data_IF_946447587196
#
_entry.id   IF_946447587196
#
_cell.length_a   1.000
_cell.length_b   1.000
_cell.length_c   1.000
_cell.angle_alpha   90.00
_cell.angle_beta   90.00
_cell.angle_gamma   90.00
#
_symmetry.space_group_name_H-M   'P 1'
#
loop_
_entity.id
_entity.type
_entity.pdbx_description
1 polymer ?
#
# COMPACT_ATOMS: atom_id res chain seq x y z
N UNK A 1 18.14 -43.45 -8.49
CA UNK A 1 16.60 -43.40 -7.37
C UNK A 1 17.22 -41.84 -6.65
N UNK A 2 17.24 -40.93 -6.68
CA UNK A 2 17.54 -40.06 -5.69
C UNK A 2 17.09 -39.97 -4.22
N UNK A 3 18.03 -40.05 -2.89
CA UNK A 3 17.21 -40.11 -2.01
C UNK A 3 16.38 -39.02 -1.90
N UNK A 4 15.38 -39.55 -1.65
CA UNK A 4 14.45 -37.85 -0.68
C UNK A 4 14.58 -38.02 0.52
N UNK A 5 15.97 -37.52 1.33
CA UNK A 5 16.43 -36.73 2.49
C UNK A 5 15.20 -36.65 2.76
N UNK A 6 14.96 -36.89 4.08
CA UNK A 6 14.14 -36.09 5.18
C UNK A 6 14.19 -35.19 5.29
N UNK A 7 14.18 -33.85 4.17
CA UNK A 7 14.52 -32.61 4.66
C UNK A 7 13.52 -32.30 6.05
N UNK A 8 14.03 -31.21 7.14
CA UNK A 8 13.41 -31.51 7.96
C UNK A 8 12.29 -30.22 7.87
N UNK A 9 11.29 -30.55 8.11
CA UNK A 9 10.00 -28.96 8.21
C UNK A 9 10.94 -27.85 8.35
N UNK A 10 11.35 -27.89 9.35
CA UNK A 10 12.36 -26.56 9.63
C UNK A 10 13.00 -25.72 8.56
N UNK A 11 13.96 -27.05 7.79
CA UNK A 11 15.13 -26.44 6.25
C UNK A 11 13.59 -25.97 5.58
N UNK A 12 12.25 -26.17 5.31
CA UNK A 12 11.80 -25.94 4.25
C UNK A 12 11.75 -24.82 4.48
N UNK A 13 10.58 -24.22 5.84
CA UNK A 13 10.33 -23.30 6.21
C UNK A 13 11.69 -22.41 6.64
N UNK A 14 12.85 -22.25 6.27
CA UNK A 14 14.03 -21.66 6.77
C UNK A 14 14.13 -21.12 4.77
N UNK A 15 14.02 -22.69 4.16
CA UNK A 15 14.01 -22.12 2.29
C UNK A 15 12.92 -21.20 2.09
N UNK A 16 12.24 -21.28 1.99
CA UNK A 16 10.44 -20.26 1.71
C UNK A 16 11.11 -18.87 2.36
N UNK A 17 11.06 -18.63 3.73
CA UNK A 17 11.55 -17.30 4.54
C UNK A 17 12.15 -16.73 3.50
N UNK A 18 13.79 -17.55 2.96
CA UNK A 18 14.43 -16.80 2.15
C UNK A 18 14.23 -16.39 0.96
N UNK A 19 13.80 -17.14 0.23
CA UNK A 19 12.98 -16.76 -1.09
C UNK A 19 12.07 -15.99 -0.74
N UNK A 20 11.20 -15.80 0.16
CA UNK A 20 10.10 -14.59 0.37
C UNK A 20 11.08 -13.38 0.74
N UNK A 21 11.97 -13.37 1.83
CA UNK A 21 12.58 -11.71 1.75
C UNK A 21 13.15 -11.27 0.65
N UNK A 22 13.89 -12.63 -0.63
CA UNK A 22 14.33 -11.84 -1.88
C UNK A 22 13.16 -11.49 -2.80
N UNK A 23 11.86 -11.77 -2.72
CA UNK A 23 11.11 -11.44 -3.43
C UNK A 23 10.60 -10.05 -3.02
N UNK A 24 10.34 -9.80 -1.76
CA UNK A 24 9.66 -8.73 -1.47
C UNK A 24 10.33 -7.67 -1.42
N UNK A 25 9.42 -6.28 -1.99
CA UNK A 25 10.17 -4.92 -2.10
C UNK A 25 9.48 -3.96 -1.20
N UNK A 26 8.12 -3.77 -1.60
CA UNK A 26 7.75 -2.70 -0.75
C UNK A 26 7.59 -2.83 0.98
N UNK A 27 7.36 -3.94 1.90
CA UNK A 27 6.97 -3.87 2.69
C UNK A 27 8.99 -4.07 3.69
N UNK A 28 9.92 -3.87 2.62
CA UNK A 28 11.18 -3.43 3.03
C UNK A 28 11.18 -1.96 3.21
N UNK A 29 10.66 -1.30 2.65
CA UNK A 29 10.53 0.30 2.53
C UNK A 29 9.60 1.14 3.67
N UNK A 30 9.19 -0.01 4.43
CA UNK A 30 8.17 0.50 5.57
C UNK A 30 8.65 -0.05 6.95
N UNK A 31 8.83 0.60 7.99
CA UNK A 31 8.65 0.04 9.16
C UNK A 31 7.69 -1.80 9.50
N UNK A 32 9.29 -2.71 8.90
CA UNK A 32 9.28 -3.95 9.74
C UNK A 32 8.85 -4.06 11.29
N UNK A 33 8.20 -4.91 11.54
CA UNK A 33 8.02 -5.26 13.05
C UNK A 33 7.88 -3.73 14.42
N UNK A 34 7.03 -3.46 13.95
CA UNK A 34 6.46 -2.54 15.42
C UNK A 34 6.58 -3.28 16.86
N UNK A 35 7.74 -2.51 17.28
CA UNK A 35 8.39 -3.83 19.08
C UNK A 35 7.33 -3.99 19.54
N UNK A 36 6.45 -4.63 20.08
CA UNK A 36 5.84 -6.06 20.92
C UNK A 36 5.39 -6.95 20.26
N UNK A 37 5.25 -7.97 21.53
CA UNK A 37 4.26 -9.37 21.05
C UNK A 37 2.58 -9.50 20.86
N UNK A 38 2.10 -9.91 20.24
CA UNK A 38 0.60 -10.25 20.63
C UNK A 38 0.88 -11.31 21.87
N UNK A 39 0.12 -10.73 22.89
CA UNK A 39 -0.10 -11.66 24.42
C UNK A 39 -1.13 -12.31 23.99
N UNK A 40 -2.09 -12.90 22.50
CA UNK A 40 -2.33 -13.93 22.31
C UNK A 40 -4.17 -13.83 22.15
N UNK A 41 -4.73 -12.60 23.13
CA UNK A 41 -6.04 -12.83 22.66
C UNK A 41 -6.64 -12.72 21.10
N UNK A 42 -8.03 -12.35 21.26
CA UNK A 42 -8.67 -11.67 20.59
C UNK A 42 -8.84 -10.29 20.32
N UNK A 43 -8.18 -9.93 18.69
CA UNK A 43 -8.36 -8.54 18.47
C UNK A 43 -7.24 -7.39 18.94
N UNK A 44 -6.12 -8.33 19.41
CA UNK A 44 -4.76 -7.76 20.16
C UNK A 44 -3.76 -7.19 19.09
N UNK A 45 -3.46 -5.73 19.76
CA UNK A 45 -3.11 -4.94 18.87
C UNK A 45 -2.01 -4.53 19.49
N UNK A 46 -0.71 -4.20 18.62
CA UNK A 46 0.59 -4.25 18.98
C UNK A 46 0.38 -2.30 18.99
N UNK A 47 0.49 -1.74 20.20
CA UNK A 47 1.04 -0.37 20.14
C UNK A 47 2.31 0.18 20.14
N UNK A 48 2.92 0.73 19.35
CA UNK A 48 3.79 1.51 18.67
C UNK A 48 4.29 2.94 19.34
N UNK A 49 4.94 2.88 20.05
CA UNK A 49 5.20 4.33 20.44
C UNK A 49 5.88 4.87 20.35
N UNK A 50 5.72 6.73 19.64
CA UNK A 50 6.31 7.29 19.61
C UNK A 50 6.45 8.33 20.14
N UNK A 51 7.91 8.68 20.08
CA UNK A 51 8.15 10.01 21.56
C UNK A 51 7.67 11.07 21.07
N UNK A 52 6.78 11.54 22.33
CA UNK A 52 6.43 13.25 21.71
C UNK A 52 7.18 13.78 20.96
N UNK A 53 7.12 14.95 20.08
CA UNK A 53 7.83 16.06 19.98
C UNK A 53 7.59 17.49 21.23
N UNK A 54 8.60 18.10 21.53
CA UNK A 54 8.31 19.50 22.01
C UNK A 54 8.50 20.69 21.66
N UNK A 55 7.79 21.66 21.42
CA UNK A 55 8.39 22.73 21.15
C UNK A 55 8.85 23.88 22.01
N UNK A 56 9.97 24.56 21.58
CA UNK A 56 10.74 25.45 22.85
C UNK A 56 9.78 26.64 22.57
N UNK A 57 9.49 26.86 23.67
CA UNK A 57 9.07 28.23 24.36
C UNK A 57 9.75 29.54 24.27
N UNK A 58 9.99 30.38 23.98
CA UNK A 58 10.67 32.01 24.36
C UNK A 58 9.89 32.62 25.33
N UNK A 59 10.78 33.31 26.39
CA UNK A 59 9.87 34.32 27.11
C UNK A 59 11.18 35.75 26.69
N UNK A 60 10.58 37.00 27.08
CA UNK A 60 10.74 38.13 26.63
C UNK A 60 12.30 38.70 27.98
N UNK A 61 13.16 38.66 27.85
CA UNK A 61 14.36 38.49 28.76
C UNK A 61 13.80 40.13 30.11
N UNK A 62 13.84 40.06 31.09
CA UNK A 62 13.15 40.90 32.08
C UNK A 62 11.69 41.36 31.99
N UNK A 63 10.85 40.48 31.37
CA UNK A 63 9.80 40.01 31.68
C UNK A 63 9.15 40.63 33.19
N UNK A 64 7.48 40.67 33.56
CA UNK A 64 7.15 41.34 34.47
C UNK A 64 5.50 40.23 35.00
N UNK A 65 5.33 40.51 35.86
CA UNK A 65 3.93 39.38 36.25
C UNK A 65 3.78 38.00 35.73
N UNK A 66 2.65 37.74 34.99
CA UNK A 66 2.98 36.69 34.45
C UNK A 66 3.34 36.07 32.65
N UNK A 67 3.84 37.30 32.88
CA UNK A 67 5.04 36.90 31.56
C UNK A 67 6.52 35.77 32.04
N UNK A 68 6.79 36.45 33.46
CA UNK A 68 7.77 35.65 33.53
C UNK A 68 7.13 34.16 33.83
N UNK A 69 6.28 33.62 34.25
CA UNK A 69 6.23 32.30 34.46
C UNK A 69 6.33 31.61 33.37
N UNK A 70 7.28 30.34 33.78
CA UNK A 70 7.09 28.67 33.06
C UNK A 70 6.22 28.43 32.77
N UNK A 71 6.03 28.66 31.60
CA UNK A 71 4.56 27.55 30.98
C UNK A 71 5.00 26.22 30.73
N UNK A 72 4.93 24.78 31.69
CA UNK A 72 5.37 23.66 31.30
C UNK A 72 4.36 22.93 30.13
N UNK A 73 5.72 22.72 29.22
CA UNK A 73 4.44 21.59 28.30
C UNK A 73 4.43 19.77 29.19
N UNK A 74 3.34 19.35 28.84
CA UNK A 74 3.18 18.08 29.01
C UNK A 74 3.53 17.13 27.87
N UNK A 75 4.25 16.05 28.23
CA UNK A 75 4.82 15.23 27.49
C UNK A 75 3.79 13.70 27.02
N UNK A 76 3.05 13.88 26.13
CA UNK A 76 2.00 12.87 26.09
C UNK A 76 2.71 11.88 24.64
N UNK A 77 3.40 10.64 25.08
CA UNK A 77 3.67 9.50 23.86
C UNK A 77 2.54 9.57 23.18
N UNK A 78 3.10 9.37 21.88
CA UNK A 78 1.71 9.19 21.11
C UNK A 78 1.69 7.10 20.70
N UNK A 79 0.69 6.39 21.03
CA UNK A 79 0.37 4.84 21.09
C UNK A 79 -0.45 5.03 19.61
N UNK A 80 0.42 4.11 18.96
CA UNK A 80 -0.26 3.18 17.61
C UNK A 80 -0.44 1.96 17.40
N UNK A 81 -1.51 1.71 17.23
CA UNK A 81 -2.31 0.53 17.75
C UNK A 81 -2.40 -0.23 16.18
N UNK A 82 -1.64 -1.45 16.18
CA UNK A 82 -1.93 -2.59 15.03
C UNK A 82 -2.14 -3.67 15.11
N UNK A 83 -3.42 -3.97 14.56
CA UNK A 83 -4.57 -5.49 14.64
C UNK A 83 -3.93 -6.54 13.75
N UNK A 84 -3.95 -7.68 13.86
CA UNK A 84 -3.46 -8.72 13.21
C UNK A 84 -5.02 -8.93 12.03
N UNK A 85 -4.83 -7.95 11.22
CA UNK A 85 -6.31 -8.20 10.17
C UNK A 85 -6.43 -9.36 9.26
N UNK A 86 -5.55 -9.93 8.43
CA UNK A 86 -5.17 -10.45 7.05
C UNK A 86 -4.51 -11.94 7.45
N UNK A 87 -4.83 -12.96 6.93
CA UNK A 87 -4.53 -14.08 6.78
C UNK A 87 -3.92 -14.25 5.70
N UNK A 88 -2.47 -14.49 4.54
CA UNK A 88 -1.81 -14.27 3.37
C UNK A 88 -1.88 -15.89 3.68
N UNK A 89 -2.26 -16.45 2.79
CA UNK A 89 -2.33 -18.11 2.34
C UNK A 89 -1.89 -18.55 0.56
N UNK A 90 -1.62 -19.50 0.06
CA UNK A 90 -0.84 -20.36 -0.77
C UNK A 90 -1.46 -21.38 -0.30
N UNK A 91 -2.40 -22.06 -1.01
CA UNK A 91 -2.56 -23.76 -0.80
C UNK A 91 -2.32 -24.53 -2.13
N UNK A 92 -1.61 -25.33 -2.00
CA UNK A 92 -1.68 -26.13 -2.98
C UNK A 92 -1.68 -27.91 -3.33
N UNK A 93 -2.41 -28.39 -3.72
CA UNK A 93 -2.66 -30.03 -3.33
C UNK A 93 -2.04 -30.25 -4.78
N UNK A 94 -1.27 -31.79 -3.70
CA UNK A 94 -0.78 -32.35 -4.61
C UNK A 94 -0.58 -33.67 -4.66
N UNK A 95 -1.21 -34.85 -6.18
CA UNK A 95 -2.08 -36.24 -6.16
C UNK A 95 -1.00 -37.10 -5.92
N UNK A 96 -0.92 -37.95 -5.74
CA UNK A 96 0.34 -39.40 -5.22
C UNK A 96 0.82 -39.70 -6.84
N UNK A 97 -0.14 -39.57 -8.14
CA UNK A 97 0.92 -39.90 -9.15
C UNK A 97 1.47 -38.76 -9.66
N UNK A 98 0.96 -37.27 -9.69
CA UNK A 98 2.01 -36.09 -9.55
C UNK A 98 3.25 -35.86 -8.82
N UNK A 99 3.00 -37.11 -7.10
CA UNK A 99 4.27 -36.71 -6.77
C UNK A 99 5.10 -37.68 -6.90
N UNK A 100 4.77 -38.80 -7.99
CA UNK A 100 5.94 -39.85 -7.80
C UNK A 100 6.00 -40.06 -9.40
N UNK A 101 5.55 -39.26 -10.09
CA UNK A 101 5.73 -39.18 -11.39
C UNK A 101 6.35 -37.83 -12.56
N UNK A 102 5.53 -37.18 -11.73
CA UNK A 102 5.83 -35.62 -12.34
C UNK A 102 6.23 -34.64 -11.36
N UNK A 103 6.77 -34.76 -10.58
CA UNK A 103 7.18 -33.95 -9.20
C UNK A 103 8.88 -34.36 -9.26
N UNK A 104 9.51 -33.74 -9.89
CA UNK A 104 11.15 -34.58 -9.60
C UNK A 104 11.91 -33.50 -8.38
N UNK A 105 11.29 -32.04 -7.92
CA UNK A 105 11.67 -31.07 -6.58
C UNK A 105 10.77 -30.97 -6.35
N UNK A 106 10.43 -31.11 -4.87
CA UNK A 106 8.86 -30.26 -4.16
C UNK A 106 9.26 -28.93 -4.05
N UNK A 107 10.95 -28.35 -3.70
CA UNK A 107 10.61 -26.95 -2.85
C UNK A 107 11.01 -26.18 -4.48
N UNK A 108 11.50 -26.35 -5.39
CA UNK A 108 11.73 -25.40 -6.32
C UNK A 108 10.01 -25.63 -7.20
N UNK A 109 9.21 -27.30 -7.80
CA UNK A 109 8.16 -26.50 -8.38
C UNK A 109 6.37 -26.51 -7.74
N UNK A 110 6.78 -26.46 -6.44
CA UNK A 110 5.71 -26.59 -5.62
C UNK A 110 6.14 -24.97 -4.58
N UNK A 111 7.39 -25.02 -3.94
CA UNK A 111 7.24 -24.19 -2.39
C UNK A 111 7.49 -22.79 -3.60
N UNK A 112 8.24 -23.06 -4.70
CA UNK A 112 9.09 -21.24 -4.90
C UNK A 112 7.49 -20.58 -5.49
N UNK A 113 6.40 -21.23 -6.33
CA UNK A 113 5.82 -20.53 -6.78
C UNK A 113 4.57 -20.34 -5.47
N UNK A 114 4.39 -20.79 -4.43
CA UNK A 114 3.68 -20.46 -3.74
C UNK A 114 4.24 -19.48 -2.17
N UNK A 115 5.78 -19.40 -2.21
CA UNK A 115 6.30 -18.16 -1.73
C UNK A 115 6.20 -17.24 -2.50
N UNK A 116 6.13 -17.14 -3.81
CA UNK A 116 5.87 -16.09 -4.32
C UNK A 116 4.26 -15.62 -4.44
N UNK A 117 3.34 -16.36 -4.28
CA UNK A 117 2.16 -16.03 -4.23
C UNK A 117 2.17 -15.28 -3.20
N UNK A 118 2.62 -15.56 -1.90
CA UNK A 118 2.27 -14.98 -0.88
C UNK A 118 3.10 -13.86 -0.51
N UNK A 119 4.42 -13.74 -1.20
CA UNK A 119 5.35 -12.49 -1.70
C UNK A 119 3.99 -11.42 -2.19
N UNK A 120 3.59 -12.06 -3.55
CA UNK A 120 2.46 -10.43 -4.09
C UNK A 120 1.86 -10.13 -3.35
N UNK A 121 1.20 -11.27 -2.47
CA UNK A 121 -0.13 -10.88 -1.58
C UNK A 121 0.39 -10.33 -0.55
N UNK A 122 1.46 -10.22 -0.07
CA UNK A 122 1.93 -8.68 1.07
C UNK A 122 2.17 -7.81 0.24
N UNK A 123 2.73 -7.15 -0.72
CA UNK A 123 3.05 -6.40 -1.71
C UNK A 123 1.76 -5.88 -1.92
N UNK A 124 0.67 -6.52 -2.36
CA UNK A 124 -0.62 -5.88 -2.68
C UNK A 124 -1.47 -5.59 -1.63
N UNK A 125 -1.47 -6.24 -0.36
CA UNK A 125 -1.51 -5.64 1.07
C UNK A 125 -0.90 -4.24 1.47
N UNK A 126 0.17 -3.91 1.32
CA UNK A 126 1.47 -2.99 1.53
C UNK A 126 0.78 -1.82 0.38
N UNK A 127 0.06 -1.98 -0.75
CA UNK A 127 0.07 -1.52 -2.27
C UNK A 127 -1.76 -0.60 -1.31
N UNK A 128 -2.57 -1.85 -1.02
CA UNK A 128 -3.46 -1.19 -0.46
C UNK A 128 -3.78 -0.56 0.78
N UNK A 129 -2.61 -0.63 1.73
CA UNK A 129 -2.44 0.37 2.62
C UNK A 129 -2.01 1.60 2.31
N UNK A 130 -1.09 2.04 1.22
CA UNK A 130 -1.11 3.34 0.51
C UNK A 130 -2.01 3.90 -0.42
N UNK A 131 -2.64 2.63 -0.55
CA UNK A 131 -4.24 3.90 -0.99
C UNK A 131 -4.98 4.33 0.03
N UNK A 132 -5.03 3.46 1.27
CA UNK A 132 -6.29 3.75 2.22
C UNK A 132 -5.46 4.86 2.75
N UNK A 133 -4.37 5.35 2.96
CA UNK A 133 -3.89 5.83 4.04
C UNK A 133 -4.42 7.94 4.21
N UNK A 134 -4.82 8.51 4.78
CA UNK A 134 -6.01 9.74 4.84
C UNK A 134 -4.63 11.02 4.46
N UNK A 135 -4.12 10.69 3.30
CA UNK A 135 -2.90 11.95 3.02
C UNK A 135 -3.40 13.24 2.77
N UNK A 136 -3.02 14.03 3.60
CA UNK A 136 -2.99 15.69 3.99
C UNK A 136 -2.65 15.90 2.74
N UNK A 137 -1.72 16.07 2.07
CA UNK A 137 -1.45 16.29 0.67
C UNK A 137 -1.31 15.72 -0.78
N UNK A 138 -1.71 15.75 -1.60
CA UNK A 138 -2.10 15.09 -2.87
C UNK A 138 -1.41 15.66 -4.12
N UNK A 139 -0.66 15.32 -4.63
CA UNK A 139 0.25 16.58 -5.89
C UNK A 139 -0.21 15.63 -6.88
N UNK A 140 -0.35 16.25 -7.70
CA UNK A 140 -0.55 16.01 -9.35
C UNK A 140 0.81 16.39 -10.65
N UNK A 141 0.84 14.97 -10.60
CA UNK A 141 2.32 15.24 -11.50
C UNK A 141 2.26 15.53 -12.85
N UNK A 142 2.76 16.30 -13.56
CA UNK A 142 3.11 17.27 -14.60
C UNK A 142 3.92 16.18 -15.26
N UNK A 143 3.57 15.16 -16.14
CA UNK A 143 4.38 14.69 -17.27
C UNK A 143 5.21 15.70 -18.06
N UNK A 144 4.61 16.75 -18.40
CA UNK A 144 5.94 18.05 -18.98
C UNK A 144 7.16 18.37 -17.73
N UNK A 145 6.75 18.33 -16.90
CA UNK A 145 7.91 18.84 -15.43
C UNK A 145 7.82 17.87 -14.43
N UNK A 146 8.05 16.79 -14.40
CA UNK A 146 8.06 15.77 -13.42
C UNK A 146 9.09 16.21 -12.32
N UNK A 147 10.03 16.63 -12.47
CA UNK A 147 11.17 16.94 -11.34
C UNK A 147 10.16 18.22 -10.16
N UNK A 148 9.76 18.95 -11.08
CA UNK A 148 9.19 20.17 -9.93
C UNK A 148 7.96 19.81 -9.05
N UNK A 149 7.33 18.36 -9.36
CA UNK A 149 6.22 17.73 -9.14
C UNK A 149 6.59 17.26 -7.79
N UNK A 150 8.15 16.43 -7.94
CA UNK A 150 8.75 15.92 -6.51
C UNK A 150 9.56 16.94 -5.78
N UNK A 151 9.74 17.95 -6.22
CA UNK A 151 10.43 19.43 -5.20
C UNK A 151 9.09 19.43 -4.83
N UNK A 152 8.09 19.70 -5.22
CA UNK A 152 6.81 20.08 -3.88
C UNK A 152 6.36 19.14 -3.16
N UNK A 153 6.64 17.69 -3.02
CA UNK A 153 6.15 16.78 -2.50
C UNK A 153 7.54 16.74 -1.53
N UNK A 154 8.70 17.13 -1.79
CA UNK A 154 9.85 17.41 -0.76
C UNK A 154 9.97 18.45 0.28
N UNK A 155 8.98 19.84 -0.60
CA UNK A 155 8.74 20.94 0.02
C UNK A 155 7.28 20.67 1.46
N UNK A 156 6.69 20.08 0.83
CA UNK A 156 5.70 19.57 1.63
C UNK A 156 5.61 18.68 2.86
N UNK A 157 6.90 17.33 2.51
CA UNK A 157 7.39 16.75 4.02
C UNK A 157 8.22 17.68 4.57
N UNK A 158 8.85 18.80 3.75
CA UNK A 158 9.97 19.30 5.13
C UNK A 158 9.09 20.58 6.15
N UNK A 159 7.93 21.12 5.51
CA UNK A 159 6.93 21.91 6.04
C UNK A 159 6.65 21.58 7.09
N UNK A 160 6.20 20.12 7.49
CA UNK A 160 5.77 19.20 8.49
C UNK A 160 7.08 18.99 8.88
N UNK A 161 8.25 19.07 8.99
CA UNK A 161 9.58 18.72 9.70
C UNK A 161 9.87 17.23 10.04
N UNK A 162 9.09 16.88 8.77
CA UNK A 162 9.45 15.06 8.57
C UNK A 162 11.17 14.75 8.44
N UNK A 163 12.02 13.43 8.68
CA UNK A 163 13.26 13.43 8.84
C UNK A 163 13.75 13.55 7.58
N UNK A 164 14.56 14.40 6.41
CA UNK A 164 15.58 14.09 4.89
C UNK A 164 16.13 12.63 4.97
N UNK A 165 16.64 11.66 6.17
CA UNK A 165 16.82 10.50 5.87
C UNK A 165 15.48 9.05 5.76
N UNK A 166 15.81 8.13 4.71
CA UNK A 166 14.65 7.19 4.84
C UNK A 166 13.65 7.69 4.12
N UNK A 167 13.55 8.61 3.27
CA UNK A 167 12.56 8.83 2.31
C UNK A 167 12.56 8.37 1.21
N UNK A 168 11.52 8.12 0.78
CA UNK A 168 11.29 6.87 -0.31
C UNK A 168 9.97 7.75 -1.46
N UNK A 169 10.39 7.18 -2.69
CA UNK A 169 9.44 7.53 -3.68
C UNK A 169 9.13 6.44 -4.57
N UNK A 170 7.81 5.78 -4.21
CA UNK A 170 7.03 4.59 -5.00
C UNK A 170 6.30 4.95 -5.34
N UNK A 171 6.64 4.50 -7.03
CA UNK A 171 5.90 4.73 -7.93
C UNK A 171 5.25 3.69 -9.04
N UNK A 172 4.55 4.11 -9.57
CA UNK A 172 3.71 3.40 -11.15
C UNK A 172 4.44 3.13 -12.02
N UNK A 173 4.08 2.62 -12.90
CA UNK A 173 5.01 2.42 -14.72
C UNK A 173 4.84 3.57 -15.21
N UNK A 174 2.96 4.28 -14.84
CA UNK A 174 3.20 5.93 -15.94
C UNK A 174 3.88 6.66 -15.60
N UNK A 175 4.07 7.33 -14.28
CA UNK A 175 4.62 7.70 -13.53
C UNK A 175 6.57 7.78 -13.71
N UNK A 176 6.93 6.28 -13.54
CA UNK A 176 7.89 5.90 -14.31
C UNK A 176 8.15 6.04 -15.73
N UNK A 177 7.54 6.24 -16.34
CA UNK A 177 7.62 6.58 -18.32
C UNK A 177 7.43 8.49 -18.42
N UNK A 178 6.98 9.10 -17.60
CA UNK A 178 6.88 10.23 -16.99
C UNK A 178 8.76 10.68 -16.61
N UNK A 179 9.42 10.25 -15.70
CA UNK A 179 10.47 10.31 -14.80
C UNK A 179 11.14 10.01 -16.36
N UNK A 180 11.33 8.81 -16.96
CA UNK A 180 12.00 8.68 -18.15
C UNK A 180 12.15 9.40 -19.17
N UNK A 181 11.22 9.72 -19.86
CA UNK A 181 10.93 10.81 -20.50
C UNK A 181 11.18 12.44 -20.26
N UNK A 182 11.38 12.64 -18.96
CA UNK A 182 11.24 14.34 -18.72
C UNK A 182 13.00 14.53 -19.05
N UNK A 183 12.80 15.82 -19.74
CA UNK A 183 14.26 16.17 -20.65
C UNK A 183 14.94 16.73 -19.53
N UNK A 184 14.78 17.48 -18.30
CA UNK A 184 15.48 17.74 -17.49
C UNK A 184 16.29 15.95 -16.79
N UNK A 185 16.04 15.18 -17.18
CA UNK A 185 16.58 14.31 -16.75
C UNK A 185 17.54 13.39 -17.80
N UNK A 186 17.04 13.65 -19.31
CA UNK A 186 17.71 13.21 -20.41
C UNK A 186 18.91 14.34 -20.84
N UNK A 187 19.06 15.51 -20.09
CA UNK A 187 19.89 16.78 -20.38
C UNK A 187 21.02 16.41 -19.57
N UNK A 188 20.61 16.00 -18.30
CA UNK A 188 21.96 15.46 -17.51
C UNK A 188 22.97 14.05 -17.93
N UNK A 189 22.01 13.49 -18.45
CA UNK A 189 22.82 12.45 -19.72
C UNK A 189 24.17 13.27 -20.76
N UNK A 190 23.57 14.28 -21.28
CA UNK A 190 24.49 14.82 -22.36
C UNK A 190 25.62 16.28 -21.50
N UNK A 191 25.61 16.60 -20.18
CA UNK A 191 26.12 17.37 -20.05
C UNK A 191 27.64 16.98 -19.31
N UNK A 192 27.95 15.26 -19.74
CA UNK A 192 29.59 15.45 -19.41
C UNK A 192 30.17 16.06 -17.85
N UNK A 193 29.50 16.27 -16.76
CA UNK A 193 30.06 16.44 -15.39
C UNK A 193 30.15 15.36 -14.23
N UNK A 194 30.81 14.94 -14.09
CA UNK A 194 31.09 13.65 -13.16
C UNK A 194 30.36 13.57 -11.76
N UNK A 195 30.10 14.63 -11.21
CA UNK A 195 28.96 14.92 -10.57
C UNK A 195 27.72 14.36 -10.25
N UNK A 196 27.12 14.77 -11.48
CA UNK A 196 25.81 14.86 -11.70
C UNK A 196 25.68 13.33 -12.18
N UNK A 197 26.50 12.45 -12.66
CA UNK A 197 26.51 11.59 -13.64
C UNK A 197 26.26 9.80 -12.59
N UNK A 198 26.38 10.41 -11.04
CA UNK A 198 26.54 9.01 -10.31
C UNK A 198 25.14 9.22 -9.60
N UNK A 199 23.70 10.15 -9.78
CA UNK A 199 22.66 10.25 -9.13
C UNK A 199 22.03 10.01 -10.24
N UNK A 200 22.27 10.01 -11.45
CA UNK A 200 21.12 9.58 -12.31
C UNK A 200 20.74 8.48 -12.94
N UNK A 201 21.52 7.57 -12.78
CA UNK A 201 21.28 5.98 -13.10
C UNK A 201 20.92 5.29 -11.66
N UNK A 202 19.82 4.81 -11.87
CA UNK A 202 18.52 4.38 -10.33
C UNK A 202 19.35 4.51 -9.05
N UNK A 203 18.61 5.48 -8.69
CA UNK A 203 18.37 5.78 -6.84
C UNK A 203 17.91 6.92 -6.13
N UNK A 204 18.00 7.97 -6.72
CA UNK A 204 17.58 8.87 -5.81
C UNK A 204 17.42 10.45 -6.26
N UNK A 205 15.54 10.61 -6.67
CA UNK A 205 15.42 12.10 -7.28
C UNK A 205 14.83 12.93 -6.31
N UNK A 206 15.11 14.34 -6.61
CA UNK A 206 14.75 15.50 -5.12
C UNK A 206 14.90 14.74 -3.78
N UNK A 207 15.68 14.41 -3.30
CA UNK A 207 16.12 13.52 -1.82
C UNK A 207 15.46 12.46 -1.36
N UNK A 208 14.76 11.86 -2.03
CA UNK A 208 13.75 10.55 -2.22
C UNK A 208 14.79 9.38 -3.15
N UNK A 209 14.89 7.95 -2.56
CA UNK A 209 15.17 6.67 -3.09
C UNK A 209 13.90 6.19 -3.77
N UNK A 210 14.32 6.43 -5.53
CA UNK A 210 12.67 5.97 -6.59
C UNK A 210 12.94 4.45 -6.20
N UNK A 211 12.16 3.83 -6.37
CA UNK A 211 11.45 3.01 -6.70
C UNK A 211 10.21 2.31 -7.39
N UNK A 212 10.23 1.68 -8.30
CA UNK A 212 9.05 1.18 -9.23
C UNK A 212 8.61 -0.12 -8.28
N UNK A 213 6.93 -0.56 -8.22
CA UNK A 213 6.38 -1.43 -8.25
C UNK A 213 5.46 -1.83 -8.77
N UNK A 214 5.31 -3.07 -9.27
CA UNK A 214 4.42 -3.48 -10.51
C UNK A 214 3.23 -3.62 -9.21
N UNK A 215 3.04 -3.08 -7.83
CA UNK A 215 1.48 -3.45 -7.28
C UNK A 215 0.78 -2.24 -7.06
N UNK A 216 1.29 -1.15 -7.46
CA UNK A 216 0.76 0.26 -7.70
C UNK A 216 0.13 0.39 -9.35
N UNK A 217 -0.59 1.32 -9.19
CA UNK A 217 -1.31 1.14 -10.42
C UNK A 217 -0.44 2.34 -11.65
N UNK A 218 -1.07 2.45 -12.58
CA UNK A 218 0.02 3.21 -13.45
C UNK A 218 0.23 4.60 -13.15
N UNK A 219 -0.87 5.04 -12.82
CA UNK A 219 -1.32 6.87 -12.41
C UNK A 219 -0.92 7.33 -10.80
N UNK A 220 -0.49 6.52 -10.02
CA UNK A 220 -0.56 6.27 -8.51
C UNK A 220 1.19 6.24 -8.46
N UNK A 221 1.37 7.06 -7.34
CA UNK A 221 2.58 7.42 -6.38
C UNK A 221 2.90 7.72 -5.37
N UNK A 222 3.68 7.44 -4.53
CA UNK A 222 3.80 7.97 -2.58
C UNK A 222 5.40 8.39 -2.83
N UNK A 223 5.50 9.23 -1.62
CA UNK A 223 6.43 9.66 -1.25
C UNK A 223 6.41 10.11 -0.28
N UNK A 224 7.06 9.34 0.52
CA UNK A 224 6.87 9.19 2.30
C UNK A 224 8.27 8.51 2.68
N UNK A 225 8.21 8.69 4.37
CA UNK A 225 9.42 8.26 5.21
C UNK A 225 9.58 7.10 5.83
N UNK A 226 10.29 6.00 5.95
CA UNK A 226 9.99 4.65 5.92
C UNK A 226 9.18 4.81 7.66
N UNK A 227 8.92 5.11 8.54
CA UNK A 227 8.06 5.43 9.63
C UNK A 227 6.63 5.74 9.48
N UNK A 228 6.21 6.08 8.13
CA UNK A 228 4.48 6.94 7.77
C UNK A 228 3.71 5.08 7.84
N UNK A 229 4.13 4.22 7.74
CA UNK A 229 3.76 2.66 7.50
C UNK A 229 4.67 1.78 8.25
N UNK A 230 3.41 1.16 8.77
CA UNK A 230 4.25 -0.14 9.22
C UNK A 230 3.16 -1.67 9.06
N UNK A 231 4.16 -2.28 8.95
CA UNK A 231 3.53 -3.67 8.90
C UNK A 231 3.74 -5.37 9.61
N UNK A 232 3.37 -5.67 10.64
CA UNK A 232 3.78 -6.58 10.92
C UNK A 232 3.37 -8.15 10.71
N UNK A 233 4.22 -9.21 11.11
CA UNK A 233 3.92 -10.35 10.12
C UNK A 233 3.99 -11.52 11.48
N UNK A 234 3.28 -12.31 11.52
CA UNK A 234 2.90 -13.49 12.71
C UNK A 234 2.99 -15.07 12.05
N UNK A 235 3.77 -15.78 12.33
CA UNK A 235 3.23 -17.10 11.70
C UNK A 235 2.57 -17.66 12.70
N UNK A 236 1.96 -18.32 12.18
CA UNK A 236 0.46 -19.55 12.91
C UNK A 236 1.09 -20.37 13.92
N UNK A 237 0.74 -20.79 14.35
CA UNK A 237 1.13 -22.29 15.16
C UNK A 237 0.86 -23.07 14.41
N UNK A 238 1.88 -24.68 14.25
CA UNK A 238 1.28 -25.48 13.46
C UNK A 238 0.40 -26.65 14.36
N UNK A 239 -1.19 -26.77 13.67
CA UNK A 239 -2.05 -27.68 14.55
C UNK A 239 -1.80 -28.97 14.88
N UNK A 240 -1.97 -29.64 15.96
CA UNK A 240 -1.78 -31.08 16.38
C UNK A 240 -1.92 -31.82 15.51
N UNK A 241 -2.76 -31.82 14.76
CA UNK A 241 -3.48 -32.75 13.53
C UNK A 241 -2.37 -32.34 12.39
N UNK A 242 -1.76 -31.72 12.19
CA UNK A 242 -0.82 -31.75 11.30
C UNK A 242 0.65 -32.58 11.23
N UNK A 243 0.53 -33.49 10.33
CA UNK A 243 1.69 -34.23 10.73
C UNK A 243 3.09 -33.73 10.43
N UNK A 244 3.32 -32.83 9.28
CA UNK A 244 4.52 -32.36 9.07
C UNK A 244 4.19 -30.58 9.31
N UNK A 245 4.96 -29.74 9.69
CA UNK A 245 4.83 -28.22 9.86
C UNK A 245 6.17 -27.58 10.51
N UNK A 246 6.52 -26.30 10.17
CA UNK A 246 7.35 -25.52 11.09
C UNK A 246 6.58 -24.38 11.08
N UNK A 247 6.84 -23.53 11.85
CA UNK A 247 6.80 -21.74 12.48
C UNK A 247 7.75 -21.22 12.29
N UNK A 248 8.50 -20.10 11.43
CA UNK A 248 10.10 -19.75 11.30
C UNK A 248 9.05 -17.96 11.54
N UNK A 249 10.67 -17.20 12.09
CA UNK A 249 10.74 -16.01 11.60
C UNK A 249 12.19 -15.90 11.34
N UNK A 250 12.60 -14.27 10.54
CA UNK A 250 13.66 -13.75 10.30
C UNK A 250 13.46 -12.67 9.47
N UNK A 251 14.60 -12.06 9.91
CA UNK A 251 14.43 -10.82 9.29
C UNK A 251 13.08 -9.74 9.56
N UNK A 252 12.43 -9.63 10.91
CA UNK A 252 10.89 -9.37 10.90
C UNK A 252 9.71 -9.79 10.22
N UNK A 253 9.94 -11.27 9.16
CA UNK A 253 9.28 -11.56 8.58
C UNK A 253 8.43 -13.04 9.32
N UNK A 254 7.49 -13.46 9.67
CA UNK A 254 7.40 -15.04 9.86
C UNK A 254 6.56 -15.73 8.37
N UNK A 255 6.59 -16.60 8.90
CA UNK A 255 5.61 -17.51 8.48
C UNK A 255 5.65 -19.26 8.27
N UNK A 256 4.62 -19.93 8.42
CA UNK A 256 4.69 -20.93 8.51
C UNK A 256 4.46 -21.78 7.23
N UNK A 257 4.75 -23.25 7.64
CA UNK A 257 4.82 -24.00 6.34
C UNK A 257 3.95 -25.47 6.88
N UNK A 258 3.25 -25.71 6.50
CA UNK A 258 2.44 -26.91 6.51
C UNK A 258 2.18 -28.49 5.63
N UNK A 259 2.00 -29.14 5.99
CA UNK A 259 1.89 -30.57 5.15
C UNK A 259 0.73 -31.03 5.80
N UNK A 260 -0.29 -31.76 4.81
CA UNK A 260 -1.18 -32.91 5.45
C UNK A 260 -1.78 -32.95 4.82
N UNK A 261 -2.47 -35.02 4.75
CA UNK A 261 -2.85 -35.64 4.13
C UNK A 261 -4.20 -35.99 3.95
N UNK A 262 -5.03 -35.61 2.76
CA UNK A 262 -6.03 -35.75 2.79
C UNK A 262 -7.01 -36.86 2.40
N UNK A 263 -7.70 -38.13 3.33
CA UNK A 263 -7.71 -39.54 3.26
C UNK A 263 -8.73 -39.67 2.31
N UNK A 264 -9.66 -38.54 1.78
CA UNK A 264 -11.01 -38.75 0.80
C UNK A 264 -10.57 -38.30 -0.29
N UNK A 265 -9.62 -36.93 -0.57
CA UNK A 265 -9.10 -36.71 -2.08
C UNK A 265 -7.69 -37.49 -2.34
N UNK A 266 -7.29 -38.39 -1.92
CA UNK A 266 -6.03 -38.98 -1.59
C UNK A 266 -4.67 -37.70 -2.28
N UNK A 267 -4.80 -36.91 -1.81
CA UNK A 267 -4.07 -35.60 -1.78
C UNK A 267 -3.51 -35.58 -0.47
N UNK A 268 -2.30 -35.04 -0.85
CA UNK A 268 -0.91 -34.09 -0.16
C UNK A 268 -1.26 -32.54 -0.50
N UNK A 269 -1.74 -32.00 0.84
CA UNK A 269 -1.95 -30.11 0.94
C UNK A 269 -0.78 -29.78 1.20
N UNK A 270 -0.01 -28.84 0.48
CA UNK A 270 1.03 -28.06 1.01
C UNK A 270 0.98 -26.33 1.24
N UNK A 271 0.58 -26.16 2.40
CA UNK A 271 -0.02 -24.39 2.89
C UNK A 271 1.59 -24.18 3.50
N UNK A 272 1.65 -22.71 2.66
CA UNK A 272 2.10 -21.63 3.08
C UNK A 272 1.62 -20.53 3.77
N UNK A 273 0.94 -20.04 4.62
CA UNK A 273 0.80 -18.67 5.57
C UNK A 273 1.63 -17.61 6.44
N UNK A 274 0.74 -16.78 6.68
CA UNK A 274 1.25 -15.49 7.79
C UNK A 274 0.56 -14.86 7.89
N UNK A 275 0.65 -14.05 9.25
CA UNK A 275 -0.52 -13.06 9.55
C UNK A 275 -0.13 -12.34 9.54
N UNK A 276 -0.82 -11.08 8.61
CA UNK A 276 0.07 -9.74 8.68
C UNK A 276 -1.20 -8.69 8.64
N UNK A 277 -0.44 -7.35 9.44
CA UNK A 277 -1.17 -6.13 10.29
C UNK A 277 -0.50 -5.05 9.41
N UNK A 278 -1.47 -4.31 8.72
CA UNK A 278 -0.81 -2.68 8.09
C UNK A 278 -1.37 -2.07 9.04
N UNK A 279 -0.61 -0.95 9.20
CA UNK A 279 -1.24 0.87 9.75
C UNK A 279 -0.02 1.71 8.91
N UNK A 280 -0.85 3.34 9.10
CA UNK A 280 -0.19 4.21 9.42
C UNK A 280 -0.05 4.94 9.93
N UNK A 281 0.81 6.18 10.14
CA UNK A 281 1.33 6.67 11.52
C UNK A 281 0.74 7.97 11.05
N UNK A 282 -0.34 7.96 11.85
CA UNK A 282 -1.01 9.65 12.58
C UNK A 282 -0.62 10.42 13.23
N UNK A 283 -0.45 11.58 13.04
CA UNK A 283 0.04 12.82 14.26
C UNK A 283 -0.95 12.85 15.16
N UNK A 284 -1.32 12.78 16.28
CA UNK A 284 -1.58 12.90 17.72
C UNK A 284 -2.07 15.01 17.85
N UNK A 285 -0.91 15.63 17.42
CA UNK A 285 -1.20 16.66 18.03
C UNK A 285 -1.72 17.42 17.03
N UNK A 286 -2.83 16.75 16.20
CA UNK A 286 -3.20 17.93 15.06
C UNK A 286 -4.43 17.06 14.19
N UNK A 287 -5.37 17.03 15.10
CA UNK A 287 -6.62 16.29 14.03
C UNK A 287 -6.56 15.15 13.09
N UNK A 288 -5.58 14.08 13.84
CA UNK A 288 -6.06 12.88 12.79
C UNK A 288 -4.77 12.43 11.37
N UNK A 289 -4.06 13.49 11.22
CA UNK A 289 -3.73 13.84 9.93
C UNK A 289 -2.39 13.64 9.71
N UNK A 290 -2.50 12.76 8.26
CA UNK A 290 -1.11 12.31 8.16
C UNK A 290 -0.27 12.54 7.37
N UNK A 291 0.99 13.23 7.84
CA UNK A 291 1.96 14.05 7.51
C UNK A 291 2.89 13.19 7.10
N UNK A 292 3.53 12.30 7.02
CA UNK A 292 4.54 11.91 7.30
C UNK A 292 4.77 10.47 5.55
N UNK A 293 3.48 10.81 4.50
CA UNK A 293 3.45 10.61 3.50
C UNK A 293 2.66 11.67 2.79
N UNK A 294 2.93 11.70 1.11
CA UNK A 294 2.51 12.52 0.34
C UNK A 294 2.24 11.92 -0.53
N UNK A 295 0.73 11.74 -1.46
CA UNK A 295 0.69 10.90 -2.46
C UNK A 295 0.41 12.14 -3.44
N UNK A 296 1.05 11.25 -4.52
CA UNK A 296 1.47 11.84 -6.06
C UNK A 296 0.76 11.31 -7.36
N UNK A 297 -0.25 11.75 -8.07
CA UNK A 297 -1.17 11.13 -8.93
C UNK A 297 -0.83 12.20 -10.17
N UNK A 298 -0.61 10.99 -11.27
CA UNK A 298 0.01 11.75 -12.60
C UNK A 298 -1.10 12.32 -13.40
N UNK A 299 -0.96 13.40 -13.70
CA UNK A 299 -2.34 14.13 -14.62
C UNK A 299 -2.69 13.68 -15.50
N UNK A 300 -3.93 13.85 -15.44
CA UNK A 300 -4.86 13.27 -16.46
C UNK A 300 -5.30 14.79 -17.65
N UNK A 301 -5.65 14.51 -18.49
CA UNK A 301 -5.86 15.36 -19.15
C UNK A 301 -7.67 15.24 -20.19
N UNK A 302 -8.02 13.71 -19.75
CA UNK A 302 -9.81 13.49 -19.88
C UNK A 302 -9.93 12.64 -18.62
N UNK A 303 -11.54 12.84 -18.36
CA UNK A 303 -12.40 11.41 -17.93
C UNK A 303 -13.79 11.10 -19.00
N UNK A 304 -13.26 9.87 -19.08
CA UNK A 304 -14.49 9.22 -19.58
C UNK A 304 -14.99 8.47 -18.60
N UNK A 305 -16.39 8.71 -18.65
CA UNK A 305 -17.49 7.90 -17.83
C UNK A 305 -18.47 6.80 -18.33
N UNK A 306 -18.05 5.71 -18.40
CA UNK A 306 -19.31 4.44 -18.68
C UNK A 306 -20.00 3.64 -17.77
N UNK A 307 -21.56 3.51 -17.91
CA UNK A 307 -22.21 3.71 -19.34
C UNK A 307 -22.64 5.38 -19.12
N UNK A 308 -22.31 6.04 -20.87
CA UNK A 308 -23.19 7.24 -20.56
C UNK A 308 -24.25 7.27 -20.65
N UNK A 309 -25.51 6.42 -20.36
CA UNK A 309 -27.06 6.72 -20.17
C UNK A 309 -27.40 5.53 -19.66
N UNK A 310 -28.23 5.56 -18.42
CA UNK A 310 -28.85 4.52 -17.88
C UNK A 310 -30.19 4.54 -17.40
N UNK A 311 -30.39 3.46 -17.52
CA UNK A 311 -32.04 3.69 -17.70
C UNK A 311 -32.70 2.40 -16.48
N UNK A 312 -33.21 3.05 -15.51
CA UNK A 312 -33.59 1.91 -14.22
C UNK A 312 -35.08 2.42 -13.73
N UNK A 313 -35.07 0.68 -13.22
CA UNK A 313 -36.50 0.84 -12.59
C UNK A 313 -36.32 1.55 -11.03
N UNK A 314 -37.35 2.18 -10.41
CA UNK A 314 -37.43 2.44 -9.17
C UNK A 314 -36.69 1.66 -8.07
N UNK A 315 -35.70 1.99 -7.49
CA UNK A 315 -35.17 0.71 -6.45
C UNK A 315 -34.08 0.27 -7.20
N UNK A 316 -33.72 0.13 -8.43
CA UNK A 316 -32.43 -0.26 -8.91
C UNK A 316 -31.54 0.83 -8.82
N UNK A 317 -30.10 -0.40 -9.19
CA UNK A 317 -28.66 0.39 -8.56
C UNK A 317 -27.86 0.15 -10.31
N UNK A 318 -27.02 0.86 -10.44
CA UNK A 318 -26.05 1.07 -11.80
C UNK A 318 -24.48 1.86 -11.02
N UNK A 319 -23.96 0.99 -11.46
CA UNK A 319 -22.37 1.06 -11.20
C UNK A 319 -21.79 1.79 -12.12
N UNK A 320 -21.20 2.60 -12.16
CA UNK A 320 -20.76 3.45 -13.24
C UNK A 320 -18.82 3.29 -13.44
N UNK A 321 -18.24 3.52 -14.26
CA UNK A 321 -17.01 2.98 -14.02
C UNK A 321 -16.23 4.62 -14.77
N UNK A 322 -15.68 4.95 -13.80
CA UNK A 322 -14.48 6.20 -14.64
C UNK A 322 -13.38 6.11 -14.88
N UNK A 323 -13.00 6.24 -15.91
CA UNK A 323 -11.67 6.27 -16.84
C UNK A 323 -11.02 7.57 -17.35
N UNK A 324 -9.52 7.78 -16.41
CA UNK A 324 -8.97 8.79 -17.34
C UNK A 324 -8.43 8.60 -18.94
N UNK A 325 -7.07 9.40 -19.28
CA UNK A 325 -6.53 9.26 -20.16
C UNK A 325 -5.97 8.25 -21.03
N UNK A 326 -5.28 7.54 -19.97
CA UNK A 326 -4.37 6.14 -19.72
C UNK A 326 -5.37 5.16 -20.24
N UNK A 327 -6.76 5.58 -20.06
CA UNK A 327 -7.58 4.37 -19.88
C UNK A 327 -7.89 3.08 -18.80
N UNK A 328 -7.23 4.18 -17.78
CA UNK A 328 -6.82 3.24 -16.24
C UNK A 328 -8.08 3.51 -15.86
N UNK A 329 -8.74 2.66 -14.99
CA UNK A 329 -10.25 3.05 -13.99
C UNK A 329 -9.74 3.78 -12.80
N UNK A 330 -10.33 5.14 -12.89
CA UNK A 330 -9.87 6.25 -11.86
C UNK A 330 -10.39 5.29 -10.71
N UNK A 331 -10.08 4.94 -9.40
CA UNK A 331 -10.52 4.21 -8.44
C UNK A 331 -11.27 5.34 -7.80
N UNK A 332 -12.95 5.15 -7.34
CA UNK A 332 -14.24 6.23 -7.20
C UNK A 332 -13.65 7.42 -6.03
N UNK A 333 -12.96 6.57 -4.78
CA UNK A 333 -12.40 7.91 -4.61
C UNK A 333 -11.38 9.11 -4.96
N UNK A 334 -11.10 8.41 -6.08
CA UNK A 334 -10.32 9.81 -6.78
C UNK A 334 -11.02 10.74 -7.16
N UNK A 335 -12.29 10.53 -7.82
CA UNK A 335 -13.46 11.18 -8.83
C UNK A 335 -14.73 11.96 -7.80
N UNK A 336 -15.76 13.55 -7.80
CA UNK A 336 -16.67 13.60 -7.14
C UNK A 336 -17.37 13.35 -7.86
N UNK A 337 -18.73 12.57 -7.44
CA UNK A 337 -19.96 12.12 -8.06
C UNK A 337 -20.82 13.38 -7.58
N UNK A 338 -21.54 13.92 -8.62
CA UNK A 338 -22.58 14.54 -8.15
C UNK A 338 -23.97 14.89 -8.51
N UNK A 339 -25.32 14.50 -8.39
CA UNK A 339 -26.27 13.78 -8.77
C UNK A 339 -27.39 15.28 -8.99
N UNK A 340 -27.39 15.88 -9.96
CA UNK A 340 -28.38 17.26 -10.50
C UNK A 340 -29.32 17.10 -9.72
N UNK A 341 -30.63 15.69 -9.44
CA UNK A 341 -31.44 15.37 -8.93
C UNK A 341 -31.56 14.51 -7.97
N UNK A 342 -31.32 14.63 -6.80
CA UNK A 342 -31.29 13.54 -5.49
C UNK A 342 -32.42 13.12 -5.34
N UNK A 343 -33.29 13.91 -5.73
CA UNK A 343 -34.62 13.27 -5.60
C UNK A 343 -35.04 12.29 -6.58
N UNK A 344 -34.16 12.07 -7.71
CA UNK A 344 -34.78 11.11 -9.06
C UNK A 344 -33.86 10.44 -9.12
N UNK A 345 -32.94 10.26 -8.63
CA UNK A 345 -31.71 9.48 -8.66
C UNK A 345 -30.11 9.95 -7.94
N UNK A 346 -30.15 8.87 -6.88
CA UNK A 346 -28.71 9.46 -5.93
C UNK A 346 -27.67 8.74 -6.40
N UNK A 347 -26.23 9.25 -6.13
CA UNK A 347 -24.90 8.64 -6.80
C UNK A 347 -24.07 8.40 -5.00
N UNK A 348 -23.66 7.45 -5.39
CA UNK A 348 -22.24 6.96 -3.97
C UNK A 348 -21.33 7.69 -4.45
N UNK A 349 -19.94 7.49 -3.30
CA UNK A 349 -18.98 8.32 -3.55
C UNK A 349 -18.24 7.26 -4.41
N UNK A 350 -18.81 6.03 -4.19
CA UNK A 350 -18.27 5.03 -5.33
C UNK A 350 -18.72 4.81 -6.41
N UNK A 351 -19.48 5.90 -7.30
CA UNK A 351 -20.12 5.69 -8.27
C UNK A 351 -21.16 4.96 -8.39
N UNK A 352 -22.35 4.35 -7.32
CA UNK A 352 -22.96 3.91 -7.56
C UNK A 352 -24.25 4.65 -7.77
N UNK A 353 -24.75 4.26 -8.69
CA UNK A 353 -26.26 5.11 -8.86
C UNK A 353 -27.59 4.30 -8.55
N UNK A 354 -28.19 5.08 -7.48
CA UNK A 354 -29.03 4.88 -7.04
C UNK A 354 -30.96 5.32 -7.59
N UNK A 355 -31.79 4.43 -7.91
CA UNK A 355 -32.59 5.09 -8.98
C UNK A 355 -33.68 5.46 -7.75
N UNK A 356 -34.39 6.66 -7.47
CA UNK A 356 -34.85 6.83 -6.31
C UNK A 356 -36.71 7.02 -7.01
N UNK A 357 -36.93 7.81 -7.59
CA UNK A 357 -38.45 7.88 -8.42
C UNK A 357 -37.95 8.70 -9.58
N UNK A 358 -39.73 8.22 -10.48
CA UNK A 358 -39.31 8.35 -11.91
C UNK A 358 -39.37 9.60 -12.40
N UNK A 359 -38.25 10.05 -12.90
CA UNK A 359 -38.11 11.10 -13.85
C UNK A 359 -36.59 10.93 -14.43
N UNK A 360 -36.12 12.33 -14.58
CA UNK A 360 -34.18 12.02 -15.10
C UNK A 360 -33.14 12.98 -14.09
N UNK A 361 -31.98 12.23 -14.23
CA UNK A 361 -31.18 13.12 -13.27
C UNK A 361 -29.74 12.56 -14.40
N UNK A 362 -29.13 14.06 -14.24
CA UNK A 362 -27.93 13.76 -14.71
C UNK A 362 -26.77 14.17 -13.79
N UNK A 363 -25.99 12.62 -13.94
CA UNK A 363 -24.98 12.62 -12.62
C UNK A 363 -23.36 13.22 -13.83
N UNK A 364 -22.99 13.85 -12.59
CA UNK A 364 -21.41 14.67 -13.30
C UNK A 364 -20.46 14.77 -11.94
N UNK A 365 -19.66 13.93 -13.02
CA UNK A 365 -18.50 13.16 -12.14
C UNK A 365 -17.27 14.33 -12.93
N UNK A 366 -16.28 14.11 -11.87
CA UNK A 366 -15.28 15.44 -11.67
C UNK A 366 -14.14 14.44 -11.64
N UNK A 367 -13.10 15.01 -12.37
CA UNK A 367 -11.54 13.71 -11.49
C UNK A 367 -10.47 15.17 -12.36
N UNK A 368 -9.75 15.56 -11.27
CA UNK A 368 -8.45 16.07 -11.59
C UNK A 368 -9.16 17.71 -12.84
N UNK A 369 -10.23 18.10 -12.30
CA UNK A 369 -10.65 19.31 -12.64
C UNK A 369 -11.55 19.19 -14.18
N UNK A 370 -11.51 17.97 -14.67
CA UNK A 370 -12.15 17.42 -15.69
C UNK A 370 -13.50 17.18 -15.54
N UNK A 371 -14.38 16.89 -16.35
CA UNK A 371 -15.77 16.48 -15.95
C UNK A 371 -16.28 15.94 -17.35
N UNK A 372 -17.19 14.97 -16.85
CA UNK A 372 -18.50 14.01 -17.74
C UNK A 372 -19.74 13.64 -17.00
N UNK A 373 -20.62 13.34 -17.96
CA UNK A 373 -22.09 12.82 -17.60
C UNK A 373 -22.51 11.82 -17.93
N UNK A 374 -23.08 11.30 -16.97
CA UNK A 374 -24.17 10.53 -17.27
C UNK A 374 -25.74 11.06 -17.27
N UNK A 375 -26.08 10.16 -17.80
CA UNK A 375 -27.59 10.98 -18.30
C UNK A 375 -28.34 9.63 -17.67
N UNK A 376 -29.21 10.00 -16.48
CA UNK A 376 -30.58 8.52 -15.94
C UNK A 376 -31.46 8.69 -16.17
N UNK A 377 -32.66 8.17 -16.50
CA UNK A 377 -33.57 7.82 -16.64
C UNK A 377 -33.93 7.07 -15.60
N UNK A 378 -35.24 7.53 -15.10
CA UNK A 378 -35.55 6.02 -13.86
C UNK A 378 -37.38 6.07 -14.88
N UNK A 379 -37.95 4.92 -14.56
CA UNK A 379 -38.94 4.46 -15.99
C UNK A 379 -39.90 3.47 -15.25
#
# INVERSE_FOLDING_TARGET
MAVNEFVKAEQFAALTLGMLERELILPRLIWLNGFGDFAGAKDDTISIRVPGRLTARTRELRATGNARNIIMDTLTEQKIDVTLTTDIYSAVPTTDEELTLDIANFGVQILAPQVRAVAEGMEDAVANEFRSAPYTFTIVVDPAKTHDSFVDARKALNDENVPFGQRVLVVGSGIEAAILKDPQFVHADQSGSDAALREAFVGRIAGFDVIVSNSLDDDEGYAFHKTAFTMVTRAPVVPDGAPYGASQSYNGLAMRWLRDYDFVSTTDRSLVDTYAGFGHVLEAQDSDRFVRGVRLQLKSATVDVTPATVTLAPGATQQITVKDDGGDTVPARNATFVSGTPAKATVSASGLITAVATGTSTITVTYQGHTDTVAVTVS
#
